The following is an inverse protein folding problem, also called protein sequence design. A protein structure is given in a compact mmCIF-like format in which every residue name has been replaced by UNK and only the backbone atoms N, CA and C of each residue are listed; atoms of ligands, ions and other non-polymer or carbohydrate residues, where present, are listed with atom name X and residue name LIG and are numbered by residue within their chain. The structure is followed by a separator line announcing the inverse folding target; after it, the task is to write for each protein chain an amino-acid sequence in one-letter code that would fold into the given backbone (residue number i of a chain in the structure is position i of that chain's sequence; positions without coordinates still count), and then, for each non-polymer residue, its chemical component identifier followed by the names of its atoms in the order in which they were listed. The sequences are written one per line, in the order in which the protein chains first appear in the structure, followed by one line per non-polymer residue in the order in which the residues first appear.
data_IF_678565679138
#
_entry.id   IF_678565679138
#
_cell.length_a   1.000
_cell.length_b   1.000
_cell.length_c   1.000
_cell.angle_alpha   90.00
_cell.angle_beta   90.00
_cell.angle_gamma   90.00
#
_symmetry.space_group_name_H-M   'P 1'
#
loop_
_entity.id
_entity.type
_entity.pdbx_description
1 polymer ?
#
# COMPACT_ATOMS: atom_id res chain seq x y z
N UNK A 1 10.91 -24.08 -7.84
CA UNK A 1 11.46 -24.42 -6.43
C UNK A 1 11.81 -23.12 -5.96
N UNK A 2 11.57 -22.29 -5.44
CA UNK A 2 12.63 -21.16 -5.32
C UNK A 2 13.12 -21.32 -3.63
N UNK A 3 14.41 -21.21 -3.59
CA UNK A 3 15.00 -21.99 -2.71
C UNK A 3 14.50 -21.18 -1.48
N UNK A 4 14.35 -21.50 -0.30
CA UNK A 4 13.88 -20.96 1.17
C UNK A 4 15.08 -19.99 1.72
N UNK A 5 15.90 -19.31 0.77
CA UNK A 5 17.26 -18.71 1.42
C UNK A 5 16.34 -17.51 2.35
N UNK A 6 16.69 -17.87 3.93
CA UNK A 6 16.19 -17.05 4.67
C UNK A 6 16.75 -15.87 4.57
N UNK A 7 15.95 -14.93 4.05
CA UNK A 7 16.81 -13.49 4.10
C UNK A 7 16.37 -12.88 5.00
N UNK A 8 17.98 -12.42 5.02
CA UNK A 8 18.05 -11.21 6.23
C UNK A 8 18.98 -10.87 5.92
N UNK A 9 19.08 -9.10 6.74
CA UNK A 9 19.62 -8.25 7.04
C UNK A 9 21.17 -8.58 6.85
N UNK A 10 21.85 -7.70 6.88
CA UNK A 10 23.56 -7.66 7.15
C UNK A 10 23.71 -6.80 8.23
N UNK A 11 23.32 -5.61 7.76
CA UNK A 11 22.98 -4.46 8.87
C UNK A 11 22.05 -4.73 9.85
N UNK A 12 21.85 -4.31 10.65
CA UNK A 12 21.20 -4.98 12.10
C UNK A 12 20.90 -3.11 12.63
N UNK A 13 21.66 -2.57 12.50
CA UNK A 13 21.59 -1.33 13.11
C UNK A 13 20.29 -0.39 12.54
N UNK A 14 19.62 -0.04 13.76
CA UNK A 14 18.26 0.86 13.28
C UNK A 14 19.14 2.08 12.11
N UNK A 15 17.99 2.22 11.34
CA UNK A 15 17.94 3.77 10.38
C UNK A 15 17.71 4.77 10.82
N UNK A 16 18.61 6.18 10.33
CA UNK A 16 17.58 7.09 10.82
C UNK A 16 16.23 7.46 10.27
N UNK A 17 15.67 7.98 10.77
CA UNK A 17 14.14 8.10 10.21
C UNK A 17 14.20 9.07 9.02
N UNK A 18 13.02 8.34 8.11
CA UNK A 18 13.23 8.28 6.91
C UNK A 18 12.39 10.33 6.35
N UNK A 19 13.23 10.81 5.95
CA UNK A 19 12.55 12.29 5.73
C UNK A 19 11.42 12.70 5.38
N UNK A 20 10.87 13.77 5.93
CA UNK A 20 9.42 14.03 5.44
C UNK A 20 9.26 14.08 4.18
N UNK A 21 10.15 14.65 2.70
CA UNK A 21 10.12 14.82 1.20
C UNK A 21 9.50 13.47 1.03
N UNK A 22 10.91 12.60 1.43
CA UNK A 22 10.70 11.30 0.85
C UNK A 22 9.13 10.74 1.89
N UNK A 23 8.79 10.62 2.71
CA UNK A 23 7.45 10.12 3.26
C UNK A 23 6.42 11.11 1.93
N UNK A 24 6.61 11.81 1.27
CA UNK A 24 5.16 12.53 0.50
C UNK A 24 5.48 11.79 -0.90
N UNK A 25 6.73 11.49 -1.13
CA UNK A 25 7.02 10.86 -2.52
C UNK A 25 6.07 9.74 -2.47
N UNK A 26 6.27 8.92 -1.33
CA UNK A 26 5.94 7.78 -0.92
C UNK A 26 4.35 7.66 -1.34
N UNK A 27 3.61 8.57 -0.83
CA UNK A 27 2.50 8.61 -0.85
C UNK A 27 1.74 9.21 -1.77
N UNK A 28 2.50 10.17 -2.69
CA UNK A 28 2.04 10.45 -4.01
C UNK A 28 2.21 9.15 -5.12
N UNK A 29 3.29 8.50 -5.06
CA UNK A 29 3.53 6.73 -5.41
C UNK A 29 2.69 6.13 -5.38
N UNK A 30 1.81 6.03 -3.65
CA UNK A 30 0.64 4.56 -3.59
C UNK A 30 -0.32 5.10 -4.25
N UNK A 31 -0.70 6.60 -5.04
CA UNK A 31 -2.33 6.29 -5.55
C UNK A 31 -1.83 5.76 -6.83
N UNK A 32 -0.66 4.99 -7.40
CA UNK A 32 -0.72 4.20 -8.32
C UNK A 32 -0.67 2.40 -8.10
N UNK A 33 -1.18 2.38 -7.09
CA UNK A 33 -0.95 1.10 -6.61
C UNK A 33 -1.21 -0.02 -6.94
N UNK A 34 -2.06 0.10 -7.80
CA UNK A 34 -3.55 -0.49 -8.79
C UNK A 34 -2.62 -0.43 -10.50
N UNK A 35 -1.85 0.38 -10.45
CA UNK A 35 -1.50 1.02 -11.82
C UNK A 35 -0.85 -0.62 -12.47
N UNK A 36 -0.34 -1.76 -11.88
CA UNK A 36 0.40 -2.77 -12.29
C UNK A 36 0.05 -3.89 -11.58
N UNK A 37 -1.42 -4.15 -11.25
CA UNK A 37 -2.41 -5.15 -10.74
C UNK A 37 -2.06 -6.31 -11.47
N UNK A 38 -1.67 -7.38 -11.20
CA UNK A 38 -2.10 -8.65 -11.87
C UNK A 38 -2.62 -10.15 -11.25
N UNK A 39 -2.99 -11.10 -11.20
CA UNK A 39 -3.97 -12.01 -10.82
C UNK A 39 -2.51 -12.78 -9.54
N UNK A 40 -1.19 -12.59 -9.62
CA UNK A 40 -0.53 -13.77 -9.69
C UNK A 40 0.21 -12.85 -8.01
N UNK A 41 0.05 -11.65 -8.03
CA UNK A 41 0.74 -10.71 -6.75
C UNK A 41 0.05 -9.86 -6.57
N UNK A 42 -1.17 -9.79 -6.88
CA UNK A 42 -2.01 -8.46 -6.74
C UNK A 42 -1.28 -6.88 -6.94
N UNK A 43 -1.00 -6.69 -5.75
CA UNK A 43 -0.93 -5.51 -5.73
C UNK A 43 0.81 -4.88 -6.00
N UNK A 44 1.65 -6.02 -5.68
CA UNK A 44 3.11 -6.32 -5.08
C UNK A 44 4.13 -5.26 -5.75
N UNK A 45 3.67 -5.43 -7.05
CA UNK A 45 4.31 -4.17 -7.66
C UNK A 45 4.18 -2.41 -7.36
N UNK A 46 3.16 -2.47 -7.63
CA UNK A 46 2.37 -0.80 -7.08
C UNK A 46 2.92 -0.83 -5.66
N UNK A 47 3.13 -1.64 -4.88
CA UNK A 47 3.28 -1.56 -3.48
C UNK A 47 5.09 -0.75 -3.44
N UNK A 48 6.04 -1.96 -4.02
CA UNK A 48 7.32 -2.11 -4.17
C UNK A 48 7.20 -0.41 -4.68
N UNK A 49 7.00 0.14 -5.79
CA UNK A 49 6.96 1.25 -6.55
C UNK A 49 6.67 2.34 -5.61
N UNK A 50 5.62 2.65 -4.57
CA UNK A 50 5.21 3.37 -3.51
C UNK A 50 6.24 3.07 -2.23
N UNK A 51 7.06 1.99 -1.62
CA UNK A 51 7.69 1.41 -0.64
C UNK A 51 9.42 2.17 -0.87
N UNK A 52 10.07 2.20 -2.29
CA UNK A 52 10.94 1.96 -2.93
C UNK A 52 12.14 3.31 -2.55
N UNK A 53 11.23 4.83 -2.06
CA UNK A 53 12.04 5.75 -1.92
C UNK A 53 12.55 5.56 -0.18
N UNK A 54 11.35 5.01 0.66
CA UNK A 54 11.87 5.18 2.10
C UNK A 54 12.97 3.87 2.03
N UNK A 55 12.90 3.12 1.21
CA UNK A 55 14.03 1.36 1.06
C UNK A 55 15.06 1.72 1.00
N UNK A 56 15.31 2.74 -0.46
CA UNK A 56 16.55 3.37 -0.56
C UNK A 56 16.87 4.43 0.65
N UNK A 57 16.43 5.02 1.35
CA UNK A 57 16.92 6.27 2.52
C UNK A 57 17.40 4.85 3.75
N UNK A 58 16.56 3.86 4.11
CA UNK A 58 16.70 3.08 4.55
C UNK A 58 17.23 2.25 4.86
N UNK A 59 17.86 1.89 3.60
CA UNK A 59 18.95 0.72 3.21
C UNK A 59 20.05 0.92 2.05
N UNK A 60 20.92 1.57 2.60
CA UNK A 60 22.29 2.44 2.00
C UNK A 60 23.08 1.04 1.61
N UNK A 61 23.13 -0.47 2.15
CA UNK A 61 23.87 -1.54 2.01
C UNK A 61 23.10 -1.55 0.87
N UNK A 62 23.20 -2.42 -0.81
CA UNK A 62 22.71 -2.71 -1.96
C UNK A 62 22.29 -3.96 -1.55
N UNK A 63 23.08 -5.04 -0.63
CA UNK A 63 22.34 -6.16 -0.09
C UNK A 63 21.34 -6.26 0.60
N UNK A 64 20.95 -5.03 1.96
CA UNK A 64 20.06 -5.32 2.06
C UNK A 64 19.04 -4.67 1.26
N UNK A 65 18.95 -3.51 0.41
CA UNK A 65 18.17 -3.13 -0.35
C UNK A 65 17.59 -4.32 -0.87
N UNK A 66 18.30 -5.15 -1.89
CA UNK A 66 17.76 -6.41 -3.11
C UNK A 66 16.94 -7.06 -1.87
N UNK A 67 17.27 -7.44 -0.67
CA UNK A 67 16.90 -8.14 0.12
C UNK A 67 15.34 -7.74 0.67
N UNK A 68 15.34 -6.29 0.76
CA UNK A 68 14.03 -5.31 1.33
C UNK A 68 13.22 -5.34 -0.12
N UNK A 69 13.82 -5.01 -1.61
CA UNK A 69 12.90 -5.04 -2.06
C UNK A 69 12.48 -6.57 -2.88
N UNK A 70 13.04 -7.90 -2.48
CA UNK A 70 12.63 -9.07 -2.63
C UNK A 70 11.46 -9.21 -2.22
N UNK A 71 11.27 -9.15 -0.30
CA UNK A 71 10.19 -9.67 0.30
C UNK A 71 9.21 -8.66 -0.18
N UNK A 72 9.12 -7.30 -0.21
CA UNK A 72 8.57 -6.57 -1.02
C UNK A 72 7.33 -6.54 -2.01
N UNK A 73 8.07 -7.37 -3.01
CA UNK A 73 7.44 -8.35 -3.87
C UNK A 73 6.46 -9.30 -3.58
N UNK A 74 6.32 -9.37 -2.78
CA UNK A 74 5.45 -11.04 -2.38
C UNK A 74 3.80 -10.06 -2.19
N UNK A 75 3.10 -11.50 -2.51
CA UNK A 75 1.67 -11.33 -2.60
C UNK A 75 1.09 -10.05 -1.56
N UNK A 76 0.65 -9.30 -1.99
CA UNK A 76 -0.04 -8.03 -1.05
C UNK A 76 -1.67 -7.81 -1.71
N UNK A 77 -2.53 -7.07 -0.91
CA UNK A 77 -3.64 -6.53 -1.66
C UNK A 77 -4.62 -6.35 -0.60
N UNK A 78 -4.76 -4.57 -0.49
CA UNK A 78 -5.35 -4.10 0.82
C UNK A 78 -5.97 -2.60 -0.42
N UNK A 79 -6.72 -2.37 0.77
CA UNK A 79 -7.65 -0.83 0.10
C UNK A 79 -6.87 0.01 0.09
N UNK A 80 -7.09 1.09 -1.31
CA UNK A 80 -5.68 1.61 -1.89
C UNK A 80 -6.06 3.05 -1.10
N UNK A 81 -7.19 3.16 -0.20
CA UNK A 81 -7.02 4.29 0.79
C UNK A 81 -6.60 3.76 2.00
N UNK A 82 -6.00 2.52 2.71
CA UNK A 82 -5.41 2.12 3.45
C UNK A 82 -4.15 2.03 3.43
N UNK A 83 -3.75 1.76 1.98
CA UNK A 83 -2.26 1.61 2.11
C UNK A 83 -1.40 2.12 2.79
N UNK A 84 -1.23 3.36 2.63
CA UNK A 84 -0.42 4.30 3.12
C UNK A 84 -0.12 4.04 4.81
N UNK A 85 -1.17 3.43 5.74
CA UNK A 85 -1.44 3.22 6.81
C UNK A 85 -0.41 1.67 6.97
N UNK A 86 -0.95 0.65 6.30
CA UNK A 86 0.53 -0.49 6.10
C UNK A 86 1.98 -0.24 5.58
N UNK A 87 1.95 1.22 4.71
CA UNK A 87 3.16 1.38 4.82
C UNK A 87 3.92 1.45 5.61
N UNK A 88 3.53 2.72 6.94
CA UNK A 88 4.07 3.10 7.71
C UNK A 88 4.20 2.22 8.58
N UNK A 89 3.52 1.14 8.64
CA UNK A 89 4.22 -0.02 9.98
C UNK A 89 5.23 -0.66 9.12
N UNK A 90 5.08 -0.73 8.30
CA UNK A 90 6.43 -1.79 7.03
C UNK A 90 7.57 -1.03 7.49
N UNK A 91 7.60 0.37 7.22
CA UNK A 91 8.91 1.30 6.84
C UNK A 91 8.87 1.04 8.27
N UNK A 92 8.44 1.78 9.43
CA UNK A 92 9.40 1.47 10.77
C UNK A 92 9.45 0.30 11.15
N UNK A 93 9.23 -0.62 10.32
CA UNK A 93 9.89 -1.98 10.90
C UNK A 93 10.80 -2.35 10.31
N UNK A 94 11.10 -1.74 8.96
CA UNK A 94 12.33 -1.64 7.82
C UNK A 94 13.28 -0.86 8.41
N UNK A 95 13.14 0.39 9.11
CA UNK A 95 14.04 1.53 10.07
C UNK A 95 14.68 0.46 11.27
N UNK A 96 13.73 -0.34 11.90
CA UNK A 96 14.15 -1.05 13.22
C UNK A 96 15.18 -2.43 12.67
N UNK A 97 14.88 -2.41 11.46
CA UNK A 97 15.65 -3.63 10.59
C UNK A 97 15.55 -5.09 11.71
N UNK A 98 13.98 -5.21 11.42
CA UNK A 98 12.99 -6.09 12.01
C UNK A 98 13.41 -7.61 11.50
N UNK A 99 13.33 -8.22 11.91
CA UNK A 99 13.32 -9.78 11.03
C UNK A 99 11.94 -9.54 9.95
N UNK A 100 13.18 -10.43 8.76
CA UNK A 100 12.44 -10.33 7.47
C UNK A 100 10.88 -10.85 7.41
N UNK A 101 11.07 -12.24 8.05
CA UNK A 101 9.84 -13.20 8.38
C UNK A 101 8.70 -12.48 9.46
N UNK A 102 9.24 -11.43 10.00
CA UNK A 102 8.10 -10.64 11.12
C UNK A 102 7.65 -9.46 10.05
N UNK A 103 8.68 -8.99 9.07
CA UNK A 103 7.58 -7.72 8.92
C UNK A 103 6.53 -8.72 7.26
N UNK A 104 7.47 -9.79 6.96
CA UNK A 104 6.17 -10.50 5.74
C UNK A 104 4.66 -10.68 6.48
N UNK A 105 4.95 -11.31 7.81
CA UNK A 105 3.50 -11.52 8.91
C UNK A 105 2.87 -10.33 9.30
N UNK A 106 3.41 -9.45 9.50
CA UNK A 106 2.82 -8.46 10.21
C UNK A 106 2.29 -7.51 9.11
N UNK A 107 2.96 -7.18 8.33
CA UNK A 107 2.49 -6.72 6.54
C UNK A 107 1.11 -7.78 6.40
N UNK A 108 1.44 -8.77 5.80
CA UNK A 108 -0.19 -9.73 5.68
C UNK A 108 -1.53 -9.61 6.71
N UNK A 109 -0.41 -9.61 7.83
CA UNK A 109 -1.61 -9.71 9.02
C UNK A 109 -2.59 -8.31 9.36
N UNK A 110 -1.52 -7.15 9.05
CA UNK A 110 -2.11 -6.11 8.78
C UNK A 110 -3.00 -5.36 6.67
N UNK A 111 -2.49 -5.67 6.36
CA UNK A 111 -3.20 -5.45 4.73
C UNK A 111 -4.46 -6.22 4.33
N UNK A 112 -5.01 -7.13 5.55
CA UNK A 112 -6.11 -8.66 4.93
C UNK A 112 -6.90 -7.67 5.59
N UNK A 113 -6.75 -7.66 6.64
CA UNK A 113 -8.06 -7.17 7.23
C UNK A 113 -8.72 -5.37 6.90
N UNK A 114 -7.79 -4.76 6.68
CA UNK A 114 -7.97 -3.41 6.25
C UNK A 114 -8.69 -3.47 4.35
N UNK A 115 -8.03 -4.76 3.56
CA UNK A 115 -8.51 -5.11 2.23
C UNK A 115 -10.27 -4.90 2.39
N UNK A 116 -10.50 -5.72 3.46
CA UNK A 116 -11.68 -6.53 3.28
C UNK A 116 -12.96 -4.76 4.30
N UNK A 117 -12.41 -3.95 5.27
CA UNK A 117 -12.78 -3.13 6.05
C UNK A 117 -13.38 -1.91 5.31
N UNK A 118 -12.68 -1.91 4.39
CA UNK A 118 -12.01 -0.71 2.71
C UNK A 118 -13.14 -1.16 1.60
N UNK A 119 -13.21 -2.02 1.48
CA UNK A 119 -14.14 -3.00 0.27
C UNK A 119 -15.45 -2.80 0.99
N UNK A 120 -15.97 -3.19 2.16
CA UNK A 120 -16.87 -2.79 2.99
C UNK A 120 -17.71 -1.60 2.71
N UNK A 121 -16.66 -0.35 3.44
CA UNK A 121 -16.82 0.59 3.19
C UNK A 121 -17.39 1.54 2.46
N UNK A 122 -16.27 1.36 1.35
CA UNK A 122 -16.42 2.00 0.12
C UNK A 122 -17.14 1.41 -1.06
N UNK A 123 -17.15 0.11 -1.20
CA UNK A 123 -17.81 -0.76 -2.24
C UNK A 123 -19.04 -0.89 -2.58
N UNK A 124 -19.28 -1.60 -0.97
CA UNK A 124 -20.66 -2.04 -0.19
C UNK A 124 -21.05 -0.82 0.36
N UNK A 125 -20.66 0.45 0.37
CA UNK A 125 -21.57 1.28 1.58
C UNK A 125 -21.39 2.75 0.47
N UNK A 126 -20.51 3.27 0.87
CA UNK A 126 -20.07 4.92 -0.30
C UNK A 126 -20.66 4.57 -1.33
N UNK A 127 -20.71 3.69 -2.33
CA UNK A 127 -20.67 3.59 -3.54
C UNK A 127 -22.24 3.52 -3.86
N UNK A 128 -22.53 2.77 -3.25
CA UNK A 128 -24.08 2.39 -3.35
C UNK A 128 -24.96 3.38 -3.33
N UNK A 129 -24.80 4.21 -2.04
CA UNK A 129 -25.51 5.29 -1.59
C UNK A 129 -25.10 6.39 -2.22
N UNK A 130 -24.33 6.86 -2.22
CA UNK A 130 -23.81 8.27 -3.26
C UNK A 130 -24.28 8.07 -4.69
N UNK A 131 -24.42 6.57 -5.03
CA UNK A 131 -24.88 6.61 -6.43
C UNK A 131 -26.52 6.71 -6.71
N UNK A 132 -27.17 5.87 -5.88
CA UNK A 132 -28.73 5.92 -5.66
C UNK A 132 -29.01 7.30 -5.04
N UNK A 133 -28.50 8.39 -4.61
CA UNK A 133 -28.46 9.52 -4.20
C UNK A 133 -28.59 10.50 -5.78
N UNK A 134 -27.36 10.53 -6.06
CA UNK A 134 -26.78 11.60 -7.16
C UNK A 134 -27.50 10.52 -8.19
N UNK A 135 -27.84 9.83 -8.55
CA UNK A 135 -28.76 9.07 -9.71
C UNK A 135 -30.13 9.66 -9.71
N UNK A 136 -31.22 9.58 -8.20
CA UNK A 136 -32.01 10.38 -8.36
C UNK A 136 -32.15 11.74 -8.92
N UNK A 137 -31.39 12.63 -8.30
CA UNK A 137 -31.06 14.18 -8.87
C UNK A 137 -30.67 14.29 -10.47
N UNK A 138 -30.20 13.52 -10.88
CA UNK A 138 -29.89 12.76 -12.02
C UNK A 138 -31.45 12.78 -13.33
N UNK A 139 -32.28 11.94 -12.43
CA UNK A 139 -33.52 11.65 -12.53
C UNK A 139 -34.82 12.80 -13.51
N UNK A 140 -34.20 13.69 -12.34
CA UNK A 140 -35.06 14.88 -11.84
C UNK A 140 -33.99 16.15 -12.88
N UNK A 141 -33.44 15.66 -13.83
CA UNK A 141 -32.82 16.82 -14.81
C UNK A 141 -31.69 17.70 -13.86
N UNK A 142 -31.19 17.28 -13.16
CA UNK A 142 -30.60 17.89 -12.48
C UNK A 142 -28.84 17.41 -12.65
N UNK A 143 -27.91 18.24 -13.48
CA UNK A 143 -26.91 17.70 -13.87
C UNK A 143 -25.35 17.83 -12.59
N UNK A 144 -26.06 18.38 -11.31
CA UNK A 144 -25.37 18.61 -9.91
C UNK A 144 -25.28 16.84 -9.41
N UNK A 145 -25.85 15.96 -9.79
CA UNK A 145 -26.14 14.68 -9.40
C UNK A 145 -24.71 13.90 -10.31
N UNK A 146 -24.72 14.43 -11.76
CA UNK A 146 -22.95 13.23 -11.69
C UNK A 146 -21.69 13.81 -10.85
N UNK A 147 -22.06 15.75 -10.91
CA UNK A 147 -20.67 16.56 -11.05
C UNK A 147 -20.66 16.14 -9.27
N UNK A 148 -21.55 15.85 -8.14
CA UNK A 148 -21.49 15.29 -6.78
C UNK A 148 -21.16 13.64 -6.41
N UNK A 149 -21.41 13.00 -7.64
CA UNK A 149 -21.04 11.95 -7.57
C UNK A 149 -19.23 11.67 -7.74
N UNK A 150 -18.85 12.40 -8.94
CA UNK A 150 -17.39 12.22 -9.29
C UNK A 150 -17.10 13.05 -7.74
N UNK A 151 -17.53 13.90 -6.85
CA UNK A 151 -16.66 15.03 -6.24
C UNK A 151 -16.44 14.37 -4.79
N UNK A 152 -17.57 12.69 -4.79
CA UNK A 152 -17.67 12.58 -3.31
C UNK A 152 -16.56 11.22 -3.47
N UNK A 153 -16.31 10.62 -4.58
CA UNK A 153 -15.52 9.60 -5.10
C UNK A 153 -14.38 9.33 -5.92
#
# INVERSE_FOLDING_TARGET
MASNQELRYVDTKPAPRVSKGTLTKMIWRSTMLQASFNYERMQSAGWLWAMLPGLEEVHTNKQDLATSMTHNMDFINTHPFAVTFVMGIVLSMEQLKSDVQTIRSVRISVAAPLGGIGDALFWYTLVPITAGLTANMAIGGSIMGPVLYFIIL
#
